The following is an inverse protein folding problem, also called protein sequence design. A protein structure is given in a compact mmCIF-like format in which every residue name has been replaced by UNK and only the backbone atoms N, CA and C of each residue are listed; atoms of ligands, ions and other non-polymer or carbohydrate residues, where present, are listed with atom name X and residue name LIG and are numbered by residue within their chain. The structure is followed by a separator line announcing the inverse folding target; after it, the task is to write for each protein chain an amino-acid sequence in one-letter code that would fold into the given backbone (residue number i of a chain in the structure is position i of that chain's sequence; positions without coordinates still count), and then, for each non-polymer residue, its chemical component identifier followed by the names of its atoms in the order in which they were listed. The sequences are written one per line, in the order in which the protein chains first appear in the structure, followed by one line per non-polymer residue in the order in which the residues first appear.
data_IF_926331249933
#
_entry.id   IF_926331249933
#
_cell.length_a   1.000
_cell.length_b   1.000
_cell.length_c   1.000
_cell.angle_alpha   90.00
_cell.angle_beta   90.00
_cell.angle_gamma   90.00
#
_symmetry.space_group_name_H-M   'P 1'
#
loop_
_entity.id
_entity.type
_entity.pdbx_description
1 polymer ?
#
# COMPACT_ATOMS: atom_id res chain seq x y z
N UNK A 1 -63.74 0.71 16.55
CA UNK A 1 -62.97 1.03 17.40
C UNK A 1 -61.87 -0.53 17.65
N UNK A 2 -60.48 0.21 16.67
CA UNK A 2 -59.23 -0.04 17.22
C UNK A 2 -58.83 -1.23 17.12
N UNK A 3 -58.13 -1.92 15.91
CA UNK A 3 -55.94 -1.76 16.31
C UNK A 3 -55.70 -2.47 17.33
N UNK A 4 -54.54 -3.76 16.72
CA UNK A 4 -53.76 -3.44 15.41
C UNK A 4 -52.35 -4.80 15.88
N UNK A 5 -52.17 -5.38 14.66
CA UNK A 5 -50.62 -6.39 14.58
C UNK A 5 -49.97 -6.47 15.83
N UNK A 6 -49.35 -7.45 15.58
CA UNK A 6 -47.33 -7.51 15.95
C UNK A 6 -47.48 -9.08 16.92
N UNK A 7 -47.25 -9.87 16.54
CA UNK A 7 -45.10 -10.07 15.85
C UNK A 7 -44.91 -11.24 17.25
N UNK A 8 -43.84 -11.90 16.67
CA UNK A 8 -42.73 -12.69 17.49
C UNK A 8 -42.39 -13.00 19.34
N UNK A 9 -42.40 -14.05 19.56
CA UNK A 9 -40.49 -14.27 19.78
C UNK A 9 -40.97 -16.34 20.14
N UNK A 10 -39.71 -16.64 19.56
CA UNK A 10 -38.93 -17.45 20.38
C UNK A 10 -37.88 -17.69 21.16
N UNK A 11 -37.56 -17.97 22.55
CA UNK A 11 -36.30 -18.47 22.99
C UNK A 11 -36.22 -19.43 24.15
N UNK A 12 -35.67 -20.28 24.34
CA UNK A 12 -35.28 -21.22 25.75
C UNK A 12 -36.36 -21.57 26.72
N UNK A 13 -35.95 -23.32 27.32
CA UNK A 13 -35.13 -23.44 27.86
C UNK A 13 -34.93 -24.97 28.21
N UNK A 14 -33.66 -25.51 27.89
CA UNK A 14 -32.93 -26.34 28.49
C UNK A 14 -33.18 -27.44 29.59
N UNK A 15 -33.17 -28.92 28.37
CA UNK A 15 -33.30 -29.88 29.59
C UNK A 15 -32.27 -30.15 30.47
N UNK A 16 -32.82 -30.75 32.17
CA UNK A 16 -32.34 -31.44 33.40
C UNK A 16 -32.07 -32.65 33.29
N UNK A 17 -30.81 -32.88 33.29
CA UNK A 17 -30.39 -34.20 33.36
C UNK A 17 -29.58 -34.50 34.82
N UNK A 18 -30.26 -34.93 35.58
CA UNK A 18 -29.58 -35.40 37.12
C UNK A 18 -28.87 -36.03 37.08
N UNK A 19 -27.74 -36.72 37.67
CA UNK A 19 -26.94 -37.84 38.16
C UNK A 19 -26.63 -37.91 39.07
N UNK A 20 -26.84 -38.56 40.31
CA UNK A 20 -26.59 -38.75 41.81
C UNK A 20 -25.46 -39.89 41.45
N UNK A 21 -24.47 -38.77 42.64
CA UNK A 21 -23.43 -40.00 42.96
C UNK A 21 -23.59 -39.43 44.70
N UNK A 22 -23.72 -40.23 45.61
CA UNK A 22 -23.52 -40.06 46.78
C UNK A 22 -22.37 -39.93 48.05
N UNK A 23 -21.94 -38.86 48.58
CA UNK A 23 -21.12 -38.84 49.49
C UNK A 23 -20.26 -40.09 50.07
N UNK A 24 -18.94 -39.71 50.46
CA UNK A 24 -17.58 -39.96 51.55
C UNK A 24 -17.16 -38.93 52.38
N UNK A 25 -17.33 -38.92 53.55
CA UNK A 25 -16.89 -37.26 54.49
C UNK A 25 -15.52 -38.44 55.20
N UNK A 26 -14.87 -37.09 55.25
CA UNK A 26 -13.69 -36.56 56.17
C UNK A 26 -12.26 -37.68 56.37
N UNK A 27 -11.47 -37.14 56.10
CA UNK A 27 -10.28 -36.92 57.41
C UNK A 27 -9.23 -35.61 56.96
N UNK A 28 -9.46 -35.13 58.11
CA UNK A 28 -8.62 -33.79 58.73
C UNK A 28 -7.14 -34.03 58.43
N UNK A 29 -6.34 -33.47 57.65
CA UNK A 29 -4.61 -33.05 57.47
C UNK A 29 -4.24 -31.60 57.31
N UNK A 30 -2.79 -31.35 57.61
CA UNK A 30 -3.05 -30.10 57.88
C UNK A 30 -2.67 -29.03 56.55
N UNK A 31 -3.11 -28.13 57.42
CA UNK A 31 -2.82 -26.71 56.21
C UNK A 31 -1.96 -26.73 55.17
N UNK A 32 -2.38 -26.94 54.02
CA UNK A 32 -1.28 -26.89 52.73
C UNK A 32 -2.15 -25.25 52.27
N UNK A 33 -1.06 -24.46 52.34
CA UNK A 33 -1.19 -23.74 51.61
C UNK A 33 -1.87 -23.45 49.61
N UNK A 34 -3.18 -22.93 50.20
CA UNK A 34 -3.56 -23.30 48.57
C UNK A 34 -3.16 -22.16 47.38
N UNK A 35 -2.39 -22.61 46.87
CA UNK A 35 -1.74 -21.57 45.72
C UNK A 35 -3.15 -21.36 44.90
N UNK A 36 -3.61 -20.26 44.86
CA UNK A 36 -4.79 -20.59 44.14
C UNK A 36 -3.80 -21.08 42.30
N UNK A 37 -5.29 -21.75 42.12
CA UNK A 37 -4.24 -22.34 40.08
C UNK A 37 -4.61 -21.25 39.42
N UNK A 38 -2.68 -20.89 38.76
CA UNK A 38 -2.65 -19.07 37.82
C UNK A 38 -4.13 -20.31 36.84
N UNK A 39 -4.89 -19.07 36.47
CA UNK A 39 -5.74 -19.39 35.62
C UNK A 39 -4.85 -19.20 34.24
N UNK A 40 -4.33 -20.18 33.74
CA UNK A 40 -3.85 -20.25 32.62
C UNK A 40 -4.62 -19.50 31.52
N UNK A 41 -4.78 -18.34 31.39
CA UNK A 41 -5.44 -17.18 30.19
C UNK A 41 -4.98 -18.37 29.08
N UNK A 42 -5.91 -18.76 28.56
CA UNK A 42 -6.00 -19.48 27.21
C UNK A 42 -5.61 -18.61 26.63
N UNK A 43 -4.56 -18.68 25.53
CA UNK A 43 -4.14 -16.88 24.70
C UNK A 43 -5.68 -16.65 24.07
N UNK A 44 -6.19 -16.04 24.52
CA UNK A 44 -7.03 -15.37 23.13
C UNK A 44 -6.41 -15.52 21.99
N UNK A 45 -7.44 -16.05 21.09
CA UNK A 45 -6.90 -16.31 19.58
C UNK A 45 -6.87 -15.02 19.43
N UNK A 46 -5.99 -14.26 18.72
CA UNK A 46 -5.70 -12.87 17.83
C UNK A 46 -6.27 -13.53 16.48
N UNK A 47 -7.18 -13.36 16.43
CA UNK A 47 -7.74 -13.10 15.16
C UNK A 47 -6.47 -12.77 14.30
N UNK A 48 -5.89 -13.32 12.99
CA UNK A 48 -5.01 -12.81 12.17
C UNK A 48 -5.32 -11.42 11.43
N UNK A 49 -4.54 -10.26 11.76
CA UNK A 49 -4.38 -9.19 11.10
C UNK A 49 -4.04 -9.67 9.36
N UNK A 50 -4.90 -9.70 8.57
CA UNK A 50 -4.13 -9.69 6.94
C UNK A 50 -4.12 -8.37 6.59
N UNK A 51 -3.12 -8.19 6.10
CA UNK A 51 -2.59 -7.23 5.89
C UNK A 51 -3.57 -6.66 3.99
N UNK A 52 -2.52 -5.65 3.36
CA UNK A 52 -2.67 -5.21 2.02
C UNK A 52 -2.51 -7.07 1.19
N UNK A 53 -3.77 -7.15 0.58
CA UNK A 53 -4.04 -7.92 -0.73
C UNK A 53 -3.54 -7.67 -2.00
N UNK A 54 -3.65 -6.71 -2.49
CA UNK A 54 -3.56 -6.21 -3.29
C UNK A 54 -3.49 -4.57 -3.43
N UNK A 55 -2.32 -4.34 -4.42
CA UNK A 55 -1.95 -2.64 -5.01
C UNK A 55 -1.73 -2.38 -6.07
N UNK A 56 -2.35 -1.86 -7.10
CA UNK A 56 -1.65 -2.23 -8.40
C UNK A 56 -3.08 -1.62 -9.10
N UNK A 57 -2.88 -1.04 -11.33
CA UNK A 57 -3.95 -0.60 -11.87
C UNK A 57 -4.46 -1.96 -12.52
N UNK A 58 -5.59 -1.62 -13.08
CA UNK A 58 -6.33 -2.06 -14.00
C UNK A 58 -6.91 -1.97 -15.06
N UNK A 59 -6.98 -2.50 -15.60
CA UNK A 59 -7.90 -2.05 -16.98
C UNK A 59 -8.83 -2.62 -16.82
N UNK A 60 -10.34 -1.83 -17.38
CA UNK A 60 -11.48 -2.37 -16.51
C UNK A 60 -12.39 -2.40 -18.21
N UNK A 61 -12.75 -3.68 -18.37
CA UNK A 61 -14.01 -4.04 -19.42
C UNK A 61 -15.24 -3.36 -19.64
N UNK A 62 -15.07 -3.36 -21.00
CA UNK A 62 -16.72 -2.54 -21.11
C UNK A 62 -17.73 -3.18 -20.41
N UNK A 63 -18.05 -4.47 -19.86
CA UNK A 63 -18.89 -4.80 -19.10
C UNK A 63 -17.91 -6.59 -18.88
N UNK A 64 -19.00 -7.01 -17.72
CA UNK A 64 -18.04 -8.44 -17.14
C UNK A 64 -18.77 -9.40 -16.48
N UNK A 65 -19.02 -10.48 -16.28
CA UNK A 65 -20.22 -11.47 -15.85
C UNK A 65 -19.41 -11.53 -14.19
N UNK A 66 -20.43 -11.02 -13.51
CA UNK A 66 -19.87 -11.88 -11.91
C UNK A 66 -21.24 -12.90 -11.46
N UNK A 67 -20.34 -13.87 -11.07
CA UNK A 67 -21.37 -14.66 -10.17
C UNK A 67 -21.53 -14.63 -8.67
N UNK A 68 -23.22 -14.49 -8.36
CA UNK A 68 -23.37 -14.22 -6.60
C UNK A 68 -23.39 -15.83 -6.29
N UNK A 69 -23.19 -15.40 -4.84
CA UNK A 69 -23.23 -16.71 -4.36
C UNK A 69 -24.48 -18.01 -4.06
N UNK A 70 -25.68 -17.26 -4.76
CA UNK A 70 -26.45 -17.65 -4.91
C UNK A 70 -26.55 -18.36 -6.41
N UNK A 71 -25.28 -18.69 -7.14
CA UNK A 71 -25.35 -19.16 -8.47
C UNK A 71 -25.69 -18.49 -9.48
N UNK A 72 -26.68 -17.43 -9.14
CA UNK A 72 -26.40 -16.54 -10.48
C UNK A 72 -26.19 -16.00 -11.20
N UNK A 73 -25.86 -15.40 -12.34
CA UNK A 73 -24.52 -14.61 -13.12
C UNK A 73 -25.20 -13.46 -13.79
N UNK A 74 -24.50 -12.35 -13.18
CA UNK A 74 -25.10 -11.29 -13.11
C UNK A 74 -23.76 -10.43 -14.54
N UNK A 75 -24.69 -9.35 -15.69
CA UNK A 75 -23.51 -9.01 -16.64
C UNK A 75 -23.93 -7.27 -15.81
N UNK A 76 -22.67 -6.87 -15.55
CA UNK A 76 -22.67 -5.43 -15.24
C UNK A 76 -21.82 -4.62 -15.67
N UNK A 77 -21.38 -3.48 -15.85
CA UNK A 77 -20.63 -2.83 -16.31
C UNK A 77 -19.32 -2.76 -15.97
N UNK A 78 -17.96 -3.08 -16.41
CA UNK A 78 -16.80 -3.70 -15.84
C UNK A 78 -15.65 -2.35 -15.26
N UNK A 79 -15.97 -1.11 -15.28
CA UNK A 79 -15.68 0.10 -14.69
C UNK A 79 -16.56 0.63 -13.39
N UNK A 80 -16.77 -0.93 -12.43
CA UNK A 80 -17.44 -0.16 -10.95
C UNK A 80 -16.57 -1.38 -9.95
N UNK A 81 -16.75 -1.25 -9.28
CA UNK A 81 -15.77 -1.64 -7.83
C UNK A 81 -15.88 -3.03 -8.06
N UNK A 82 -17.62 -3.63 -8.14
CA UNK A 82 -17.44 -5.55 -8.18
C UNK A 82 -16.92 -5.86 -9.76
N UNK A 83 -17.00 -4.99 -10.94
CA UNK A 83 -16.44 -5.51 -11.75
C UNK A 83 -15.21 -5.57 -11.81
N UNK A 84 -14.38 -4.46 -11.20
CA UNK A 84 -12.87 -4.31 -10.76
C UNK A 84 -12.31 -5.46 -10.09
N UNK A 85 -13.11 -5.90 -9.02
CA UNK A 85 -12.64 -7.44 -8.13
C UNK A 85 -12.97 -8.11 -9.03
N UNK A 86 -13.45 -8.40 -10.32
CA UNK A 86 -14.19 -9.50 -11.01
C UNK A 86 -12.92 -9.54 -11.80
N UNK A 87 -12.27 -8.15 -12.58
CA UNK A 87 -11.28 -7.92 -13.67
C UNK A 87 -10.00 -8.82 -12.65
N UNK A 88 -9.69 -8.60 -11.36
CA UNK A 88 -8.70 -9.12 -10.78
C UNK A 88 -8.38 -10.24 -10.40
N UNK A 89 -9.63 -10.98 -9.87
CA UNK A 89 -9.99 -12.82 -9.98
C UNK A 89 -9.88 -13.31 -11.21
N UNK A 90 -10.22 -12.95 -12.32
CA UNK A 90 -10.04 -13.02 -13.59
C UNK A 90 -8.57 -13.75 -14.14
N UNK A 91 -7.99 -12.11 -13.52
CA UNK A 91 -6.31 -12.46 -13.95
C UNK A 91 -5.59 -12.80 -12.99
N UNK A 92 -5.99 -13.68 -11.67
CA UNK A 92 -5.32 -14.28 -10.87
C UNK A 92 -4.75 -13.49 -9.49
N UNK A 93 -5.01 -12.02 -9.48
CA UNK A 93 -4.24 -11.28 -8.83
C UNK A 93 -5.10 -11.51 -7.27
N UNK A 94 -6.36 -11.93 -7.24
CA UNK A 94 -7.34 -12.29 -6.14
C UNK A 94 -7.74 -13.67 -6.62
N UNK A 95 -8.05 -14.55 -5.54
CA UNK A 95 -8.14 -15.95 -5.19
C UNK A 95 -9.38 -16.53 -5.83
N UNK A 96 -10.46 -15.44 -4.70
CA UNK A 96 -12.18 -15.78 -4.54
C UNK A 96 -12.84 -14.63 -4.40
N UNK A 97 -14.03 -14.76 -4.60
CA UNK A 97 -14.81 -13.81 -4.35
C UNK A 97 -16.38 -14.21 -3.92
N UNK A 98 -16.52 -13.24 -2.70
CA UNK A 98 -18.27 -13.98 -2.59
C UNK A 98 -18.95 -12.54 -2.41
N UNK A 99 -20.34 -12.91 -3.26
CA UNK A 99 -20.48 -12.10 -3.73
C UNK A 99 -22.22 -12.03 -3.35
N UNK A 100 -22.91 -11.41 -2.76
CA UNK A 100 -24.08 -11.36 -2.22
C UNK A 100 -25.51 -10.90 -3.20
N UNK A 101 -25.96 -11.00 -3.65
CA UNK A 101 -26.94 -10.48 -4.47
C UNK A 101 -28.72 -10.10 -3.99
N UNK A 102 -28.54 -10.16 -3.14
CA UNK A 102 -30.23 -10.14 -2.22
C UNK A 102 -30.83 -8.67 -2.50
N UNK A 103 -29.80 -7.66 -2.82
CA UNK A 103 -29.95 -6.57 -2.97
C UNK A 103 -30.48 -6.04 -4.38
N UNK A 104 -30.36 -7.18 -5.34
CA UNK A 104 -29.93 -6.98 -6.92
C UNK A 104 -31.67 -6.69 -7.72
N UNK A 105 -32.89 -7.30 -6.61
CA UNK A 105 -34.02 -6.80 -7.24
C UNK A 105 -34.46 -5.97 -6.69
N UNK A 106 -34.22 -5.31 -5.73
CA UNK A 106 -34.77 -4.27 -4.93
C UNK A 106 -34.07 -2.61 -5.59
N UNK A 107 -32.72 -2.90 -5.05
CA UNK A 107 -31.55 -1.44 -5.47
C UNK A 107 -30.82 -1.97 -6.85
N UNK A 108 -30.83 -2.87 -7.44
CA UNK A 108 -30.28 -3.27 -8.59
C UNK A 108 -28.17 -3.13 -8.46
N UNK A 109 -28.13 -3.88 -7.51
CA UNK A 109 -26.71 -3.74 -7.13
C UNK A 109 -26.52 -4.77 -5.96
N UNK A 110 -25.18 -5.79 -6.85
CA UNK A 110 -24.46 -6.81 -5.58
C UNK A 110 -23.75 -6.20 -4.23
N UNK A 111 -23.11 -7.00 -3.63
CA UNK A 111 -23.06 -6.79 -2.04
C UNK A 111 -21.70 -7.49 -2.16
N UNK A 112 -20.72 -7.10 -1.89
CA UNK A 112 -18.90 -7.35 -1.38
C UNK A 112 -19.63 -8.45 -0.13
N UNK A 113 -19.23 -9.16 -0.09
CA UNK A 113 -19.39 -10.09 1.35
C UNK A 113 -17.79 -10.85 1.58
N UNK A 114 -16.66 -11.07 0.64
CA UNK A 114 -15.63 -11.60 0.66
C UNK A 114 -14.93 -11.49 -0.50
N UNK A 115 -13.71 -11.26 -0.10
CA UNK A 115 -12.44 -11.60 -1.33
C UNK A 115 -11.24 -13.03 -0.44
N UNK A 116 -10.80 -13.63 -1.50
CA UNK A 116 -10.11 -15.04 -0.80
C UNK A 116 -10.64 -15.64 0.39
N UNK A 117 -9.80 -15.96 1.34
CA UNK A 117 -10.32 -16.57 2.27
C UNK A 117 -11.00 -15.43 3.70
N UNK A 118 -11.18 -14.16 3.34
CA UNK A 118 -11.56 -13.04 3.88
C UNK A 118 -13.19 -12.94 3.72
N UNK A 119 -14.21 -13.04 5.02
CA UNK A 119 -15.49 -12.90 4.90
C UNK A 119 -15.95 -11.68 5.97
N UNK A 120 -16.82 -11.03 5.34
CA UNK A 120 -17.48 -10.02 6.33
C UNK A 120 -18.28 -10.50 7.44
N UNK A 121 -18.19 -10.60 8.72
CA UNK A 121 -18.76 -11.06 10.11
C UNK A 121 -18.10 -10.41 11.29
N UNK A 122 -18.65 -10.89 12.45
CA UNK A 122 -18.46 -10.41 13.78
C UNK A 122 -17.76 -9.05 14.04
N UNK A 123 -18.71 -8.20 13.20
CA UNK A 123 -18.41 -6.78 13.46
C UNK A 123 -17.70 -5.89 12.49
N UNK A 124 -17.65 -6.86 11.40
CA UNK A 124 -16.14 -6.42 10.06
C UNK A 124 -17.29 -6.27 9.15
N UNK A 125 -17.14 -5.66 8.30
CA UNK A 125 -17.36 -5.67 6.94
C UNK A 125 -16.37 -5.12 5.55
N UNK A 126 -17.04 -5.69 4.70
CA UNK A 126 -16.10 -4.91 3.52
C UNK A 126 -16.73 -3.39 3.32
N UNK A 127 -15.96 -2.30 2.95
CA UNK A 127 -16.45 -1.21 2.58
C UNK A 127 -15.27 -1.10 1.94
N UNK A 128 -16.12 0.58 0.80
CA UNK A 128 -15.13 0.94 -0.46
C UNK A 128 -15.49 2.39 -0.29
N UNK A 129 -13.84 2.79 -0.71
CA UNK A 129 -13.93 4.21 -0.78
C UNK A 129 -13.20 4.47 -2.42
N UNK A 130 -13.39 5.60 -3.05
CA UNK A 130 -13.50 6.40 -4.15
C UNK A 130 -12.94 7.21 -3.83
N UNK A 131 -11.57 7.50 -4.74
CA UNK A 131 -10.85 8.81 -4.29
C UNK A 131 -10.84 9.34 -2.76
N UNK A 132 -10.58 8.81 -2.02
CA UNK A 132 -11.01 8.64 -0.31
C UNK A 132 -12.37 9.07 -0.10
N UNK A 133 -13.28 8.93 -0.94
CA UNK A 133 -14.57 9.17 -0.19
C UNK A 133 -15.28 7.79 -0.36
N UNK A 134 -15.75 7.60 0.94
CA UNK A 134 -17.07 6.07 0.92
C UNK A 134 -18.37 6.04 0.50
N UNK A 135 -18.23 5.05 -0.20
CA UNK A 135 -19.33 4.35 -0.48
C UNK A 135 -20.22 4.19 0.31
N UNK A 136 -21.68 5.13 0.11
CA UNK A 136 -22.14 4.36 0.96
C UNK A 136 -23.52 3.40 -0.29
N UNK A 137 -22.92 2.30 -0.49
CA UNK A 137 -23.35 1.20 -1.28
C UNK A 137 -24.66 0.88 -0.86
N UNK A 138 -24.65 0.71 0.38
CA UNK A 138 -26.14 -0.72 0.91
C UNK A 138 -27.31 0.90 0.75
N UNK A 139 -26.88 1.92 1.15
CA UNK A 139 -28.01 2.69 1.86
C UNK A 139 -28.03 3.80 0.71
N UNK A 140 -27.83 4.26 -0.50
CA UNK A 140 -27.57 5.11 -1.47
C UNK A 140 -27.33 4.12 -2.68
N UNK A 141 -27.21 3.04 -2.41
CA UNK A 141 -27.69 1.88 -3.79
C UNK A 141 -27.12 1.90 -5.20
N UNK A 142 -28.85 3.01 -5.13
CA UNK A 142 -29.11 3.62 -6.80
C UNK A 142 -27.80 4.41 -7.57
N UNK A 143 -27.34 5.50 -6.63
CA UNK A 143 -25.85 6.03 -7.15
C UNK A 143 -24.73 5.43 -6.65
N UNK A 144 -24.93 5.18 -5.48
CA UNK A 144 -23.58 4.73 -5.19
C UNK A 144 -23.19 2.69 -4.89
N UNK A 145 -24.25 2.04 -5.62
CA UNK A 145 -23.75 0.55 -5.31
C UNK A 145 -22.64 0.45 -5.98
N UNK A 146 -21.84 -0.51 -5.45
CA UNK A 146 -20.73 -1.59 -6.11
C UNK A 146 -20.85 -2.12 -7.42
N UNK A 147 -22.04 -2.57 -8.09
CA UNK A 147 -22.49 -2.59 -9.28
C UNK A 147 -22.59 -1.62 -9.95
N UNK A 148 -22.80 -0.11 -9.55
CA UNK A 148 -23.34 0.81 -10.72
C UNK A 148 -22.31 2.10 -10.58
N UNK A 149 -21.61 2.23 -9.22
CA UNK A 149 -20.70 3.26 -9.09
C UNK A 149 -20.08 3.37 -10.20
N UNK A 150 -20.00 4.74 -11.43
CA UNK A 150 -19.27 4.16 -12.26
C UNK A 150 -18.35 5.34 -12.08
N UNK A 151 -16.67 4.16 -11.89
CA UNK A 151 -15.32 4.31 -12.29
C UNK A 151 -15.04 5.24 -13.21
N UNK A 152 -14.13 5.95 -12.95
CA UNK A 152 -13.43 6.55 -14.26
C UNK A 152 -12.25 6.41 -14.61
N UNK A 153 -11.37 6.59 -15.58
CA UNK A 153 -9.67 6.73 -15.45
C UNK A 153 -9.43 7.73 -14.48
N UNK A 154 -8.19 7.16 -13.61
CA UNK A 154 -8.04 7.87 -12.89
C UNK A 154 -8.15 7.62 -11.02
N UNK A 155 -9.43 6.76 -11.37
CA UNK A 155 -10.20 6.57 -10.00
C UNK A 155 -9.25 5.69 -9.13
N UNK A 156 -8.80 6.02 -8.18
CA UNK A 156 -8.49 5.10 -6.88
C UNK A 156 -9.50 4.37 -5.72
N UNK A 157 -9.74 3.65 -5.69
CA UNK A 157 -10.50 2.44 -5.45
C UNK A 157 -9.90 1.73 -4.19
N UNK A 158 -10.05 2.26 -3.02
CA UNK A 158 -9.58 1.03 -2.21
C UNK A 158 -10.93 0.45 -1.21
N UNK A 159 -10.72 -1.30 -1.03
CA UNK A 159 -11.39 -1.53 -0.44
C UNK A 159 -10.94 -2.21 0.97
N UNK A 160 -11.74 -2.47 2.15
CA UNK A 160 -11.29 -2.81 3.30
C UNK A 160 -12.28 -3.50 4.06
N UNK A 161 -11.67 -4.40 4.49
CA UNK A 161 -12.22 -5.09 5.67
C UNK A 161 -12.40 -4.64 7.17
N UNK A 162 -12.71 -4.22 7.73
CA UNK A 162 -12.67 -3.79 9.10
C UNK A 162 -14.06 -2.82 9.32
N UNK A 163 -13.45 -2.08 10.89
CA UNK A 163 -14.68 -0.99 11.33
C UNK A 163 -14.08 0.36 10.00
N UNK A 164 -16.02 0.52 9.51
CA UNK A 164 -15.56 1.24 8.15
C UNK A 164 -15.94 2.71 8.46
N UNK A 165 -15.35 3.06 9.89
CA UNK A 165 -15.09 4.63 10.42
C UNK A 165 -13.65 4.17 11.12
N UNK A 166 -13.05 3.27 11.17
CA UNK A 166 -11.82 3.08 11.80
C UNK A 166 -10.36 3.74 11.14
N UNK A 167 -9.46 3.01 11.53
CA UNK A 167 -7.90 3.44 10.31
C UNK A 167 -8.05 2.24 9.54
N UNK A 168 -7.37 2.86 8.36
CA UNK A 168 -6.77 1.40 7.62
C UNK A 168 -5.71 0.98 7.85
N UNK A 169 -5.28 1.19 9.09
CA UNK A 169 -3.98 0.19 9.77
C UNK A 169 -4.31 -0.66 11.21
N UNK A 170 -6.11 -0.20 11.20
CA UNK A 170 -7.03 -1.08 12.27
C UNK A 170 -7.92 -2.26 11.42
N UNK A 171 -7.63 -2.37 9.91
CA UNK A 171 -8.39 -2.58 9.02
C UNK A 171 -7.98 -4.44 9.22
N UNK A 172 -8.55 -5.40 9.09
CA UNK A 172 -7.79 -6.96 8.63
C UNK A 172 -7.81 -7.53 7.56
N UNK A 173 -7.68 -6.13 6.63
CA UNK A 173 -7.30 -6.58 4.90
C UNK A 173 -7.89 -4.85 3.93
N UNK A 174 -7.11 -5.16 3.27
CA UNK A 174 -7.26 -3.98 2.15
C UNK A 174 -6.45 -4.23 0.68
N UNK A 175 -7.53 -3.83 -0.24
CA UNK A 175 -6.88 -3.75 -1.51
C UNK A 175 -6.88 -2.08 -1.97
N UNK A 176 -6.22 -1.99 -2.61
CA UNK A 176 -5.76 -0.51 -3.45
C UNK A 176 -6.05 -0.64 -5.22
N UNK A 177 -7.15 -0.18 -5.96
CA UNK A 177 -7.06 -0.12 -7.49
C UNK A 177 -6.95 1.30 -8.27
N UNK A 178 -5.97 1.92 -8.81
CA UNK A 178 -5.95 2.62 -9.87
C UNK A 178 -6.92 2.09 -11.29
N UNK A 179 -7.87 2.63 -11.68
CA UNK A 179 -8.46 2.47 -12.97
C UNK A 179 -7.45 3.03 -14.03
N UNK A 180 -6.75 2.55 -15.06
CA UNK A 180 -6.42 3.05 -16.09
C UNK A 180 -6.64 2.04 -17.44
N UNK A 181 -5.84 2.81 -18.24
CA UNK A 181 -5.89 2.08 -19.56
C UNK A 181 -4.05 2.06 -19.54
N UNK A 182 -3.80 1.10 -20.10
CA UNK A 182 -2.43 0.30 -20.50
C UNK A 182 -2.77 1.29 -22.20
N UNK A 183 -2.12 1.83 -22.32
CA UNK A 183 -1.94 2.17 -24.26
C UNK A 183 -1.13 0.63 -24.82
N UNK A 184 -2.30 0.57 -25.44
CA UNK A 184 -2.18 -0.22 -26.66
C UNK A 184 -1.34 -0.36 -27.72
N UNK A 185 0.24 -0.19 -27.34
CA UNK A 185 1.43 0.73 -28.22
C UNK A 185 0.89 -0.38 -29.68
N UNK A 186 -0.14 0.68 -30.52
CA UNK A 186 -0.03 -0.03 -31.83
C UNK A 186 1.25 -0.51 -32.37
N UNK A 187 0.81 -1.55 -33.46
CA UNK A 187 2.11 -1.73 -33.64
C UNK A 187 3.36 -0.72 -34.76
N UNK A 188 4.29 -0.09 -34.50
CA UNK A 188 4.56 0.99 -35.76
C UNK A 188 4.75 0.23 -36.91
N UNK A 189 4.02 0.79 -37.91
CA UNK A 189 4.09 0.19 -38.98
C UNK A 189 5.49 -0.59 -39.85
N UNK A 190 5.67 -1.92 -39.51
CA UNK A 190 6.56 -2.38 -40.52
C UNK A 190 7.17 -1.43 -41.46
N UNK A 191 8.03 -1.10 -41.69
CA UNK A 191 8.65 -0.80 -43.07
C UNK A 191 9.08 -1.69 -43.80
N UNK A 192 8.68 -2.18 -44.47
CA UNK A 192 9.20 -3.01 -45.60
C UNK A 192 10.51 -2.31 -46.40
N UNK A 193 11.61 -3.34 -46.77
CA UNK A 193 12.84 -2.25 -47.64
C UNK A 193 12.33 -2.37 -48.96
N UNK A 194 12.18 -1.04 -49.33
CA UNK A 194 11.98 -0.57 -50.48
C UNK A 194 13.38 -0.08 -51.08
N UNK A 195 13.50 -1.33 -52.14
CA UNK A 195 15.01 -1.45 -53.17
C UNK A 195 15.90 -0.17 -52.94
N UNK A 196 17.32 0.09 -53.01
CA UNK A 196 18.43 0.35 -53.80
C UNK A 196 18.05 1.08 -55.28
N UNK A 197 17.97 2.56 -55.43
CA UNK A 197 18.48 3.44 -56.62
C UNK A 197 19.92 3.90 -56.40
N UNK A 198 20.46 4.06 -57.17
CA UNK A 198 22.25 4.38 -57.26
C UNK A 198 21.91 5.21 -58.59
N UNK A 199 22.20 7.04 -57.99
CA UNK A 199 22.86 8.07 -58.85
C UNK A 199 23.60 8.89 -58.22
N UNK A 200 25.21 8.65 -58.69
CA UNK A 200 26.23 9.69 -58.24
C UNK A 200 26.09 11.04 -58.41
N UNK A 201 27.35 12.16 -58.13
CA UNK A 201 28.28 12.97 -58.20
C UNK A 201 27.03 13.94 -58.14
N UNK A 202 27.82 15.05 -57.05
CA UNK A 202 28.98 15.78 -57.44
C UNK A 202 29.28 16.83 -55.99
N UNK A 203 30.85 16.82 -56.39
CA UNK A 203 31.53 17.64 -55.14
C UNK A 203 31.45 19.03 -55.35
N UNK A 204 31.26 20.01 -54.42
CA UNK A 204 31.78 21.06 -53.96
C UNK A 204 32.30 21.85 -52.54
N UNK A 205 33.44 22.16 -52.67
CA UNK A 205 34.11 22.42 -51.30
C UNK A 205 34.30 24.06 -51.03
N UNK A 206 34.69 24.32 -49.70
CA UNK A 206 34.27 25.84 -49.08
C UNK A 206 33.19 26.59 -48.73
N UNK A 207 33.60 27.45 -47.95
CA UNK A 207 34.77 28.26 -46.87
C UNK A 207 34.48 28.26 -45.12
N UNK A 208 35.58 28.56 -44.85
CA UNK A 208 35.54 29.28 -43.48
C UNK A 208 35.70 30.54 -43.56
N UNK A 209 34.63 30.77 -42.02
CA UNK A 209 34.89 32.08 -41.60
C UNK A 209 34.99 31.92 -40.23
N UNK A 210 36.41 32.33 -39.50
CA UNK A 210 36.38 32.34 -38.28
C UNK A 210 36.50 33.32 -37.69
N UNK A 211 35.84 34.42 -36.93
CA UNK A 211 36.21 35.50 -35.80
C UNK A 211 36.11 34.72 -34.34
N UNK A 212 36.99 34.44 -33.78
CA UNK A 212 37.49 34.06 -32.88
C UNK A 212 37.45 35.93 -31.93
N UNK A 213 36.87 36.26 -30.10
CA UNK A 213 37.89 36.59 -29.38
C UNK A 213 36.99 36.94 -28.64
N UNK A 214 36.86 35.81 -26.94
CA UNK A 214 37.93 35.52 -25.91
C UNK A 214 37.83 36.97 -24.73
N UNK A 215 37.64 36.70 -23.49
CA UNK A 215 38.47 37.17 -22.57
C UNK A 215 37.81 36.84 -21.10
N UNK A 216 38.36 35.45 -20.38
CA UNK A 216 37.98 35.10 -19.28
C UNK A 216 39.73 35.79 -18.24
N UNK A 217 39.78 35.73 -16.86
CA UNK A 217 38.48 35.15 -15.93
C UNK A 217 39.05 36.58 -14.41
N UNK A 218 38.70 36.59 -13.26
CA UNK A 218 39.30 37.16 -12.50
C UNK A 218 38.67 36.53 -10.73
N UNK A 219 39.85 35.89 -10.35
CA UNK A 219 39.81 35.69 -9.12
C UNK A 219 41.16 36.61 -8.26
N UNK A 220 40.41 37.05 -6.96
CA UNK A 220 41.27 37.63 -5.92
C UNK A 220 40.84 37.84 -4.38
N UNK A 221 41.95 37.12 -4.02
CA UNK A 221 41.48 37.11 -2.58
C UNK A 221 41.34 38.30 -2.13
N UNK A 222 40.84 37.99 -0.85
CA UNK A 222 41.61 38.65 0.79
C UNK A 222 40.80 38.63 2.06
N UNK A 223 41.63 38.37 2.89
CA UNK A 223 41.99 37.51 4.66
C UNK A 223 41.73 38.44 5.24
N UNK A 224 40.68 37.51 6.88
CA UNK A 224 41.10 37.79 8.13
C UNK A 224 39.86 38.14 8.83
N UNK A 225 39.17 37.13 9.98
CA UNK A 225 39.47 37.02 11.00
C UNK A 225 37.95 37.94 11.40
N UNK A 226 37.19 36.81 12.33
CA UNK A 226 36.92 37.18 13.48
C UNK A 226 36.36 35.22 14.15
N UNK A 227 37.13 35.04 15.14
CA UNK A 227 36.46 33.87 16.30
C UNK A 227 35.60 34.10 16.86
N UNK A 228 34.45 33.44 17.05
CA UNK A 228 33.80 33.30 18.38
C UNK A 228 33.22 31.69 18.35
N UNK A 229 33.91 31.23 19.41
CA UNK A 229 34.11 29.67 20.28
C UNK A 229 32.32 30.03 20.29
N UNK A 230 31.32 28.99 20.21
CA UNK A 230 30.02 28.44 20.05
C UNK A 230 30.22 27.28 19.58
N UNK A 231 29.72 26.82 21.09
CA UNK A 231 29.23 25.32 20.74
C UNK A 231 28.42 24.99 19.86
N UNK A 232 28.38 23.53 19.27
CA UNK A 232 27.12 23.18 18.01
C UNK A 232 25.96 22.39 18.85
N UNK A 233 25.31 23.53 19.58
CA UNK A 233 23.87 22.91 19.64
C UNK A 233 23.01 22.19 18.96
N UNK A 234 22.23 21.09 19.00
CA UNK A 234 22.01 20.60 18.05
C UNK A 234 21.05 21.12 17.02
N UNK A 235 21.44 21.30 15.51
CA UNK A 235 20.17 21.30 14.41
C UNK A 235 19.07 20.20 14.08
N UNK A 236 18.12 20.33 14.58
CA UNK A 236 17.33 19.73 13.96
C UNK A 236 17.23 20.00 12.79
N UNK A 237 16.76 19.25 11.80
CA UNK A 237 16.96 19.13 10.77
C UNK A 237 15.73 20.57 9.78
N UNK A 238 16.19 21.35 9.00
CA UNK A 238 15.80 22.13 8.49
C UNK A 238 14.69 21.79 7.51
N UNK A 239 13.38 21.58 7.72
CA UNK A 239 12.21 21.33 6.20
C UNK A 239 12.53 22.35 5.47
N UNK A 240 12.75 21.95 4.02
CA UNK A 240 12.80 23.39 3.01
C UNK A 240 11.91 22.89 1.95
N UNK A 241 11.10 23.69 1.61
CA UNK A 241 10.57 23.37 0.64
C UNK A 241 10.71 23.94 -0.70
N UNK A 242 10.95 22.86 -2.03
CA UNK A 242 11.38 22.67 -3.34
C UNK A 242 10.32 22.20 -4.26
N UNK A 243 10.09 23.74 -4.95
CA UNK A 243 8.41 23.27 -5.80
C UNK A 243 7.82 22.70 -5.36
N UNK A 244 6.73 23.51 -4.20
CA UNK A 244 6.24 22.85 -3.71
C UNK A 244 5.89 21.70 -2.94
N UNK A 245 6.91 20.59 -2.95
CA UNK A 245 7.29 19.54 -2.23
C UNK A 245 8.32 19.87 -0.89
N UNK A 246 7.94 19.50 -0.27
CA UNK A 246 8.72 19.85 0.93
C UNK A 246 10.13 18.68 1.13
N UNK A 247 11.16 18.42 1.37
CA UNK A 247 12.31 18.04 1.15
C UNK A 247 12.91 17.35 2.91
N UNK A 248 12.75 16.62 2.84
CA UNK A 248 13.42 15.55 4.24
C UNK A 248 14.78 15.92 4.36
N UNK A 249 15.41 15.29 3.22
CA UNK A 249 16.75 15.37 3.01
C UNK A 249 17.44 14.62 1.74
N UNK A 250 18.39 15.52 1.07
CA UNK A 250 18.74 15.23 -0.21
C UNK A 250 20.37 15.23 -0.07
N UNK A 251 21.09 14.27 -0.31
CA UNK A 251 22.01 13.92 0.09
C UNK A 251 22.93 12.80 -0.88
N UNK A 252 24.41 12.51 -0.84
CA UNK A 252 24.93 11.28 -1.16
C UNK A 252 25.06 10.82 0.12
N UNK A 253 25.45 9.18 -0.08
CA UNK A 253 26.29 8.30 1.24
C UNK A 253 26.92 6.94 0.23
N UNK A 254 27.75 6.72 0.97
CA UNK A 254 28.36 5.70 0.49
C UNK A 254 27.54 4.04 0.41
N UNK A 255 27.58 3.29 -0.27
CA UNK A 255 26.89 2.11 -0.27
C UNK A 255 27.06 1.28 0.52
N UNK A 256 25.88 1.03 2.07
CA UNK A 256 26.13 0.41 3.19
C UNK A 256 26.21 -0.45 2.41
N UNK A 257 26.77 -2.03 3.82
CA UNK A 257 27.05 -3.58 3.79
C UNK A 257 27.14 -3.96 4.50
N UNK A 258 26.57 -5.23 4.51
CA UNK A 258 26.17 -6.28 5.70
C UNK A 258 25.18 -6.45 5.98
N UNK A 259 25.10 -7.21 7.54
CA UNK A 259 23.73 -7.41 7.79
C UNK A 259 23.46 -6.48 8.50
N UNK A 260 21.80 -5.65 8.81
CA UNK A 260 21.09 -5.11 9.87
C UNK A 260 19.95 -5.58 10.32
N UNK A 261 19.48 -5.18 11.46
CA UNK A 261 18.28 -5.59 12.11
C UNK A 261 17.43 -4.05 11.86
N UNK A 262 16.26 -4.56 11.32
CA UNK A 262 14.86 -3.72 10.93
C UNK A 262 14.25 -4.03 12.12
N UNK A 263 13.72 -3.07 13.04
CA UNK A 263 12.83 -3.58 13.98
C UNK A 263 11.68 -3.12 13.16
N UNK A 264 9.99 -3.58 13.51
CA UNK A 264 8.90 -3.54 12.89
C UNK A 264 7.84 -3.85 13.51
N UNK A 265 6.75 -3.20 13.24
CA UNK A 265 5.37 -3.70 14.15
C UNK A 265 5.29 -4.82 14.90
N UNK A 266 5.99 -5.72 14.21
CA UNK A 266 5.79 -7.15 14.52
C UNK A 266 6.71 -7.87 15.21
N UNK A 267 8.39 -7.45 15.18
CA UNK A 267 9.38 -8.42 15.42
C UNK A 267 10.57 -7.30 14.59
N UNK A 268 11.77 -8.17 14.93
CA UNK A 268 12.90 -7.64 14.03
C UNK A 268 13.65 -8.57 12.85
N UNK A 269 13.87 -8.51 11.99
CA UNK A 269 14.00 -8.91 10.78
C UNK A 269 15.35 -8.39 10.59
N UNK A 270 16.58 -9.87 10.09
CA UNK A 270 17.88 -9.29 9.37
C UNK A 270 17.63 -9.06 8.39
N UNK A 271 17.81 -8.17 7.81
CA UNK A 271 18.41 -7.87 6.04
C UNK A 271 19.73 -6.97 5.47
N UNK A 272 19.55 -7.12 3.88
CA UNK A 272 21.09 -6.34 3.49
C UNK A 272 20.71 -5.04 3.41
N UNK A 273 22.07 -4.63 4.26
CA UNK A 273 22.13 -3.17 4.63
C UNK A 273 21.68 -2.36 2.85
N UNK A 274 22.72 -3.09 2.04
CA UNK A 274 22.41 -2.59 0.56
C UNK A 274 20.65 -2.49 -0.62
N UNK A 275 19.82 -1.94 0.39
CA UNK A 275 18.81 -2.36 0.51
C UNK A 275 17.74 -0.82 0.37
N UNK A 276 16.43 -0.15 -0.04
CA UNK A 276 15.87 0.47 0.42
C UNK A 276 15.73 0.88 1.66
N UNK A 277 15.08 -0.22 2.35
CA UNK A 277 15.35 0.04 3.89
C UNK A 277 16.24 -0.20 4.78
N UNK A 278 17.53 -0.68 4.07
CA UNK A 278 19.12 -0.42 4.89
C UNK A 278 19.71 1.13 4.61
N UNK A 279 19.34 1.45 3.37
CA UNK A 279 19.35 3.20 3.54
C UNK A 279 18.50 4.19 4.37
N UNK A 280 17.73 3.71 4.74
CA UNK A 280 16.65 4.63 5.84
C UNK A 280 17.01 4.23 7.10
N UNK A 281 17.30 3.15 7.46
CA UNK A 281 17.94 2.35 8.26
C UNK A 281 19.21 3.35 8.91
N UNK A 282 20.11 3.47 7.83
CA UNK A 282 21.23 4.45 7.90
C UNK A 282 21.00 5.81 8.50
N UNK A 283 20.06 6.37 7.45
CA UNK A 283 20.15 7.75 7.63
C UNK A 283 19.09 7.85 9.12
N UNK A 284 18.49 7.35 9.61
CA UNK A 284 18.20 7.24 10.95
C UNK A 284 19.09 7.10 11.97
N UNK A 285 20.46 6.34 11.76
CA UNK A 285 21.34 6.27 12.64
C UNK A 285 22.05 7.84 12.34
N UNK A 286 22.30 8.44 11.97
CA UNK A 286 22.73 9.25 11.09
C UNK A 286 22.08 10.63 11.65
N UNK A 287 21.05 10.05 12.24
CA UNK A 287 19.92 11.17 12.80
C UNK A 287 19.94 12.24 11.50
N UNK A 288 19.64 11.74 10.33
CA UNK A 288 19.02 12.06 9.31
C UNK A 288 17.29 12.93 8.94
N UNK A 289 16.90 11.55 9.29
CA UNK A 289 15.10 11.12 9.32
C UNK A 289 15.35 10.95 11.20
N UNK A 290 14.36 11.18 11.60
CA UNK A 290 13.90 11.03 13.22
C UNK A 290 12.68 9.78 13.36
N UNK A 291 12.11 9.54 12.70
CA UNK A 291 11.31 7.99 12.61
C UNK A 291 10.95 7.40 11.62
N UNK A 292 11.41 6.36 11.65
CA UNK A 292 10.95 5.07 10.58
C UNK A 292 10.20 3.88 10.97
N UNK A 293 9.00 3.89 9.98
CA UNK A 293 7.88 2.81 10.83
C UNK A 293 7.75 1.90 9.69
N UNK A 294 8.57 0.90 9.90
CA UNK A 294 8.31 -0.59 9.22
C UNK A 294 7.25 -1.73 9.36
N UNK A 295 6.47 -2.47 8.67
CA UNK A 295 5.55 -3.86 9.01
C UNK A 295 6.40 -4.92 8.25
N UNK A 296 5.84 -5.70 9.62
CA UNK A 296 6.29 -7.08 8.45
C UNK A 296 5.47 -7.91 7.95
N UNK A 297 4.00 -7.37 7.77
CA UNK A 297 2.63 -7.62 7.38
C UNK A 297 2.71 -8.55 6.68
N UNK A 298 3.78 -8.18 5.54
CA UNK A 298 3.74 -8.66 4.03
C UNK A 298 4.73 -9.88 4.33
N UNK A 299 6.06 -10.32 5.29
CA UNK A 299 6.95 -11.18 5.32
C UNK A 299 6.50 -12.43 4.97
N UNK A 300 5.22 -13.04 6.02
CA UNK A 300 4.63 -14.18 5.70
C UNK A 300 3.93 -14.62 4.34
N UNK A 301 4.10 -13.88 3.87
CA UNK A 301 3.53 -14.17 2.38
C UNK A 301 4.33 -14.10 1.27
N UNK A 302 5.27 -12.91 1.07
CA UNK A 302 5.98 -12.52 0.20
C UNK A 302 7.34 -11.99 0.40
N UNK A 303 7.72 -12.05 1.91
CA UNK A 303 9.15 -12.26 2.32
C UNK A 303 9.10 -10.69 2.54
N UNK A 304 8.71 -9.62 2.58
CA UNK A 304 9.05 -8.47 2.16
C UNK A 304 8.24 -7.74 3.21
N UNK A 305 8.90 -6.93 3.64
CA UNK A 305 8.82 -5.51 4.39
C UNK A 305 8.15 -4.13 3.97
N UNK A 306 7.27 -3.31 4.72
CA UNK A 306 6.74 -2.32 3.81
C UNK A 306 6.67 -1.35 4.92
N UNK A 307 7.63 -0.16 4.35
CA UNK A 307 7.54 1.47 4.30
C UNK A 307 6.39 2.06 4.76
N UNK A 308 5.83 2.06 6.28
CA UNK A 308 4.39 2.83 6.70
C UNK A 308 4.78 4.47 7.15
N UNK A 309 5.77 4.51 7.13
CA UNK A 309 6.59 5.89 7.74
C UNK A 309 7.70 6.43 7.97
N UNK A 310 7.74 7.83 7.88
CA UNK A 310 8.94 8.62 7.73
C UNK A 310 8.88 9.60 8.39
N UNK A 311 9.43 10.13 9.62
CA UNK A 311 9.45 11.20 10.60
C UNK A 311 7.47 11.32 10.74
N UNK A 312 7.28 12.60 10.70
CA UNK A 312 5.53 13.04 11.07
C UNK A 312 4.52 12.16 9.41
N UNK A 313 4.99 11.83 8.73
CA UNK A 313 4.66 11.35 7.68
C UNK A 313 4.67 9.69 7.47
N UNK A 314 3.24 9.77 8.16
CA UNK A 314 2.69 8.20 7.91
C UNK A 314 1.34 7.76 7.26
N UNK A 315 1.41 6.87 6.70
CA UNK A 315 0.24 6.43 5.85
C UNK A 315 -1.13 6.92 5.89
N UNK A 316 -2.02 7.45 5.19
CA UNK A 316 -3.34 7.95 5.59
C UNK A 316 -4.43 7.34 4.46
N UNK A 317 -3.91 6.22 4.02
CA UNK A 317 -4.89 5.34 2.86
C UNK A 317 -5.16 6.11 1.58
N UNK A 318 -5.13 7.30 1.50
CA UNK A 318 -4.90 7.69 0.16
C UNK A 318 -3.17 8.21 -0.34
N UNK A 319 -2.60 8.79 0.73
CA UNK A 319 -0.86 8.62 0.54
C UNK A 319 -0.23 7.74 1.24
N UNK A 320 1.12 7.21 0.45
CA UNK A 320 1.61 6.15 1.04
C UNK A 320 3.36 6.84 0.65
N UNK A 321 4.40 5.93 1.04
CA UNK A 321 5.42 6.30 0.62
C UNK A 321 5.61 4.89 -0.58
N UNK A 322 6.52 5.69 -1.73
CA UNK A 322 6.68 4.91 -2.98
C UNK A 322 8.22 5.29 -3.17
N UNK A 323 8.73 4.51 -3.41
CA UNK A 323 10.03 3.98 -3.63
C UNK A 323 10.93 3.99 -5.05
N UNK A 324 11.40 5.29 -5.67
CA UNK A 324 11.96 5.09 -7.34
C UNK A 324 13.55 4.79 -6.97
N UNK A 325 13.84 3.82 -7.96
CA UNK A 325 15.56 3.32 -8.08
C UNK A 325 15.73 3.62 -9.52
N UNK A 326 16.66 5.35 -9.52
CA UNK A 326 16.94 5.62 -11.32
C UNK A 326 15.93 5.88 -11.80
N UNK A 327 15.02 6.81 -11.08
CA UNK A 327 13.90 7.06 -11.27
C UNK A 327 12.63 5.96 -12.20
N UNK A 328 13.19 4.66 -11.75
CA UNK A 328 12.20 3.68 -11.54
C UNK A 328 11.15 3.52 -10.54
N UNK A 329 10.02 3.37 -10.51
CA UNK A 329 8.77 3.02 -9.52
C UNK A 329 9.34 1.51 -9.00
N UNK A 330 9.63 1.23 -7.93
CA UNK A 330 9.46 0.00 -7.41
C UNK A 330 8.17 -0.71 -7.29
N UNK A 331 7.92 -2.16 -7.75
CA UNK A 331 6.63 -2.74 -7.02
C UNK A 331 6.92 -3.26 -6.11
N UNK A 332 6.86 -2.62 -5.21
CA UNK A 332 8.09 -4.01 -4.00
C UNK A 332 6.48 -4.14 -3.21
N UNK A 333 5.27 -4.16 -3.39
CA UNK A 333 4.75 -5.30 -3.27
C UNK A 333 3.77 -5.88 -3.93
N UNK A 334 4.25 -5.78 -5.37
CA UNK A 334 3.29 -6.68 -6.30
C UNK A 334 4.62 -7.89 -6.29
N UNK A 335 5.82 -7.58 -6.45
CA UNK A 335 7.00 -8.89 -7.26
C UNK A 335 8.17 -8.90 -5.79
N UNK A 336 8.43 -10.02 -5.43
CA UNK A 336 8.95 -9.69 -4.07
C UNK A 336 10.41 -9.68 -4.41
N UNK A 337 11.05 -10.27 -5.34
CA UNK A 337 12.45 -9.63 -6.04
C UNK A 337 12.32 -7.83 -5.77
N UNK A 338 11.58 -6.75 -6.15
CA UNK A 338 11.58 -5.88 -5.22
C UNK A 338 11.22 -5.17 -4.33
N UNK A 339 10.88 -6.44 -3.45
CA UNK A 339 10.26 -5.47 -1.78
C UNK A 339 11.42 -4.61 -1.51
N UNK A 340 11.46 -3.81 -0.71
CA UNK A 340 12.37 -3.31 -0.29
C UNK A 340 12.94 -3.70 0.64
N UNK A 341 13.16 -4.58 1.76
CA UNK A 341 14.54 -5.66 2.19
C UNK A 341 15.01 -6.20 1.21
N UNK A 342 14.57 -6.25 -0.03
CA UNK A 342 15.39 -7.64 -0.70
C UNK A 342 16.00 -6.83 -2.22
N UNK A 343 15.18 -5.71 -2.67
CA UNK A 343 15.44 -5.07 -3.55
C UNK A 343 17.31 -4.61 -3.98
N UNK A 344 18.10 -4.76 -4.32
CA UNK A 344 19.34 -4.90 -4.31
C UNK A 344 19.66 -3.19 -5.15
N UNK A 345 20.41 -2.61 -4.13
CA UNK A 345 21.10 -1.38 -4.55
C UNK A 345 22.63 -1.44 -5.01
N UNK A 346 22.92 -1.11 -5.91
CA UNK A 346 24.51 -0.45 -5.91
C UNK A 346 24.64 0.91 -6.08
N UNK A 347 26.10 1.34 -5.91
CA UNK A 347 26.59 2.38 -6.50
C UNK A 347 26.86 3.10 -7.40
N UNK A 348 26.49 3.91 -7.53
CA UNK A 348 25.96 5.14 -8.49
C UNK A 348 24.60 5.10 -9.21
N UNK A 349 23.68 4.34 -8.24
CA UNK A 349 21.91 4.62 -8.04
C UNK A 349 21.47 5.90 -7.12
N UNK A 350 20.41 6.47 -8.12
CA UNK A 350 19.76 7.25 -7.36
C UNK A 350 18.64 6.56 -6.47
N UNK A 351 18.02 6.56 -5.21
CA UNK A 351 17.28 6.13 -4.26
C UNK A 351 16.39 7.41 -3.95
N UNK A 352 15.00 7.55 -4.26
CA UNK A 352 14.28 8.53 -4.16
C UNK A 352 13.25 7.60 -3.80
N UNK A 353 12.51 8.22 -1.96
CA UNK A 353 11.44 8.34 -1.39
C UNK A 353 10.47 9.35 -1.47
N UNK A 354 9.10 8.94 -1.73
CA UNK A 354 8.01 9.86 -2.07
C UNK A 354 6.91 9.54 -1.47
N UNK A 355 6.68 10.93 -0.59
CA UNK A 355 5.40 10.65 0.12
C UNK A 355 3.98 11.24 -0.40
N UNK A 356 3.04 10.51 -1.12
CA UNK A 356 1.97 11.17 -2.19
C UNK A 356 1.16 10.54 -2.39
N UNK A 357 0.33 10.31 -3.28
CA UNK A 357 -0.93 9.50 -4.25
C UNK A 357 0.27 8.72 -5.10
N UNK A 358 0.47 6.53 -5.33
CA UNK A 358 1.55 6.49 -6.21
C UNK A 358 0.91 6.53 -7.32
N UNK A 359 0.07 6.67 -7.82
CA UNK A 359 -0.66 7.15 -8.98
C UNK A 359 -0.28 8.66 -9.85
N UNK A 360 0.06 9.00 -9.19
CA UNK A 360 0.88 10.69 -9.34
C UNK A 360 1.98 10.62 -9.84
N UNK A 361 2.55 11.38 -10.49
CA UNK A 361 4.31 11.61 -10.87
C UNK A 361 5.26 12.40 -9.50
N UNK A 362 5.80 11.56 -9.41
CA UNK A 362 6.71 11.79 -8.25
C UNK A 362 7.06 13.28 -7.71
N UNK A 363 6.71 14.29 -8.91
CA UNK A 363 7.05 15.41 -8.88
C UNK A 363 5.79 16.30 -8.20
N UNK A 364 4.41 15.30 -7.97
CA UNK A 364 3.38 15.80 -7.20
C UNK A 364 3.50 15.22 -5.79
N UNK A 365 4.29 14.39 -5.68
CA UNK A 365 4.02 14.25 -3.96
C UNK A 365 4.56 15.12 -2.82
N UNK A 366 4.19 15.27 -1.65
CA UNK A 366 3.73 16.38 -1.10
C UNK A 366 5.00 16.36 0.04
N UNK A 367 6.14 15.05 -0.12
CA UNK A 367 7.15 15.40 0.55
C UNK A 367 8.25 14.19 -0.25
N UNK A 368 9.39 14.54 0.02
CA UNK A 368 10.42 13.56 -0.76
C UNK A 368 11.52 13.72 0.12
N UNK A 369 12.47 12.23 0.04
CA UNK A 369 13.69 12.11 0.53
C UNK A 369 14.93 11.06 -0.38
N UNK A 370 15.79 11.91 -1.10
CA UNK A 370 16.59 11.54 -2.16
C UNK A 370 17.73 11.51 -2.39
N UNK A 371 18.65 9.59 -2.39
CA UNK A 371 19.61 9.85 -2.20
C UNK A 371 20.18 9.55 -3.27
N UNK A 372 21.86 10.03 -3.51
CA UNK A 372 22.94 8.96 -4.38
C UNK A 372 23.81 8.35 -3.62
N UNK A 373 23.41 7.12 -4.34
CA UNK A 373 24.82 5.66 -3.92
C UNK A 373 25.92 6.05 -4.03
N UNK A 374 27.27 6.31 -3.57
CA UNK A 374 28.78 6.45 -4.28
C UNK A 374 29.23 4.94 -3.99
#
# INVERSE_FOLDING_TARGET
MQKNHALCSIFSLLLLLMVCIPGGVLAEGPDEIISEPEETQTPVPSDPILGLIYNGTVDVKSSISVVADSGISYTIPGNTPIGVLEVLMNSGAIEELSIGDELMEKKGTLLLYGIGNLSSGNGNGWFVKVNGERLEDVVLAETMGLSRYTLKEGDVVLYTLGDPKGMVSESKAYLTVTIGMVDEAEPEPVKEPSAVNTSEENDESAEITDINTDTKPQQSDDEAEHVSDETPEDQKPEKTTSGGQEVIYTGSMSLPSGTITIETTGGDYDINAATPLGILHELLEDDKISDLTVSDKAMKKGGILILEGINDYQFTGDKTWFVLVNNVLLKDYLYDEEGLNIYKIKAGDEVGYYFGEPSEPASAAQVKLVITIE
#
